data_IF_870326870723
#
_entry.id   IF_870326870723
#
_cell.length_a   1.000
_cell.length_b   1.000
_cell.length_c   1.000
_cell.angle_alpha   90.00
_cell.angle_beta   90.00
_cell.angle_gamma   90.00
#
_symmetry.space_group_name_H-M   'P 1'
#
loop_
_entity.id
_entity.type
_entity.pdbx_description
1 polymer ?
#
# COMPACT_ATOMS: atom_id res chain seq x y z
N UNK A 1 0.18 40.02 17.74
CA UNK A 1 1.43 38.86 16.91
C UNK A 1 1.96 37.72 17.66
N UNK A 2 1.33 36.70 17.78
CA UNK A 2 1.89 35.81 18.72
C UNK A 2 2.29 34.64 17.61
N UNK A 3 3.83 34.47 18.15
CA UNK A 3 4.89 33.73 17.29
C UNK A 3 4.13 32.03 17.38
N UNK A 4 3.94 31.64 16.27
CA UNK A 4 3.16 30.51 15.99
C UNK A 4 4.35 29.11 15.72
N UNK A 5 5.83 30.02 15.74
CA UNK A 5 6.83 28.73 15.27
C UNK A 5 7.42 28.25 15.76
N UNK A 6 6.87 27.79 17.05
CA UNK A 6 8.06 26.87 18.13
C UNK A 6 7.73 25.57 18.33
N UNK A 7 6.25 24.65 17.86
CA UNK A 7 6.06 23.42 18.61
C UNK A 7 6.37 22.48 17.17
N UNK A 8 6.79 22.23 16.04
CA UNK A 8 6.92 21.13 15.53
C UNK A 8 8.64 21.01 15.02
N UNK A 9 9.61 21.14 15.85
CA UNK A 9 10.75 21.17 15.96
C UNK A 9 11.00 19.41 17.18
N UNK A 10 10.77 18.33 16.45
CA UNK A 10 10.72 16.68 17.23
C UNK A 10 9.54 15.94 16.19
N UNK A 11 8.52 16.49 15.68
CA UNK A 11 7.68 15.81 15.17
C UNK A 11 8.17 14.78 13.89
N UNK A 12 8.27 13.42 14.39
CA UNK A 12 8.43 13.20 12.70
C UNK A 12 7.17 12.25 12.23
N UNK A 13 6.54 12.76 11.21
CA UNK A 13 5.36 12.22 10.27
C UNK A 13 5.83 11.31 9.47
N UNK A 14 5.01 10.69 9.65
CA UNK A 14 5.36 8.88 8.64
C UNK A 14 3.91 8.99 8.65
N UNK A 15 4.16 8.63 6.79
CA UNK A 15 3.01 8.60 5.56
C UNK A 15 3.22 6.81 5.92
N UNK A 16 2.04 6.44 6.27
CA UNK A 16 1.99 4.51 6.16
C UNK A 16 1.16 3.71 5.11
N UNK A 17 0.38 4.71 4.64
CA UNK A 17 -0.18 4.27 3.88
C UNK A 17 -0.39 5.04 1.90
N UNK A 18 1.29 5.06 1.54
CA UNK A 18 1.42 5.76 0.61
C UNK A 18 2.33 4.72 -1.06
N UNK A 19 1.80 5.47 -1.99
CA UNK A 19 2.38 4.76 -2.95
C UNK A 19 3.60 5.83 -3.85
N UNK A 20 4.46 5.06 -4.60
CA UNK A 20 5.12 6.00 -5.89
C UNK A 20 4.56 5.13 -7.24
N UNK A 21 3.53 6.46 -7.93
CA UNK A 21 2.96 5.69 -8.99
C UNK A 21 3.73 5.51 -10.51
N UNK A 22 3.65 4.00 -11.21
CA UNK A 22 3.87 3.62 -12.04
C UNK A 22 3.27 4.35 -13.26
N UNK A 23 3.49 4.45 -14.21
CA UNK A 23 2.89 4.44 -15.78
C UNK A 23 1.29 3.59 -15.78
N UNK A 24 1.84 2.11 -15.25
CA UNK A 24 0.68 1.62 -15.33
C UNK A 24 0.09 1.66 -14.66
N UNK A 25 0.20 1.99 -13.20
CA UNK A 25 -0.83 2.27 -12.04
C UNK A 25 -1.67 3.54 -12.39
N UNK A 26 -1.35 4.35 -12.81
CA UNK A 26 -1.49 5.76 -13.11
C UNK A 26 -2.60 5.31 -14.57
N UNK A 27 -2.34 4.60 -15.46
CA UNK A 27 -3.28 3.97 -16.34
C UNK A 27 -4.60 3.34 -15.82
N UNK A 28 -4.99 2.80 -14.73
CA UNK A 28 -5.96 2.35 -13.99
C UNK A 28 -7.64 2.98 -14.45
N UNK A 29 -8.08 2.80 -14.53
CA UNK A 29 -9.48 3.50 -14.88
C UNK A 29 -10.31 4.01 -13.50
N UNK A 30 -9.83 3.41 -12.29
CA UNK A 30 -10.66 3.90 -11.16
C UNK A 30 -9.47 5.49 -10.51
N UNK A 31 -8.19 5.84 -11.64
CA UNK A 31 -8.10 6.99 -11.37
C UNK A 31 -8.60 7.99 -11.99
N UNK A 32 -9.37 7.92 -13.08
CA UNK A 32 -9.69 8.94 -13.77
C UNK A 32 -10.49 10.26 -13.37
N UNK A 33 -11.28 10.22 -12.41
CA UNK A 33 -11.52 10.75 -11.47
C UNK A 33 -10.32 12.00 -10.82
N UNK A 34 -9.49 11.38 -10.23
CA UNK A 34 -8.51 11.99 -9.22
C UNK A 34 -7.64 12.69 -10.63
N UNK A 35 -7.40 11.43 -11.93
CA UNK A 35 -6.19 12.45 -13.09
C UNK A 35 -7.28 14.01 -13.54
N UNK A 36 -8.48 13.75 -13.64
CA UNK A 36 -9.71 14.97 -14.09
C UNK A 36 -9.08 15.85 -12.75
N UNK A 37 -9.24 15.89 -11.70
CA UNK A 37 -8.75 16.48 -10.86
C UNK A 37 -7.27 17.09 -10.94
N UNK A 38 -6.37 16.34 -10.55
CA UNK A 38 -5.27 17.02 -10.70
C UNK A 38 -4.26 17.79 -12.20
N UNK A 39 -5.48 17.70 -13.23
CA UNK A 39 -5.23 17.92 -14.64
C UNK A 39 -5.78 19.43 -14.01
N UNK A 40 -6.82 19.76 -13.39
CA UNK A 40 -7.84 21.24 -13.52
C UNK A 40 -6.69 21.79 -12.53
N UNK A 41 -5.91 21.78 -11.37
CA UNK A 41 -5.48 22.23 -11.13
C UNK A 41 -3.73 22.13 -11.36
N UNK A 42 -3.76 21.91 -12.26
CA UNK A 42 -2.13 21.86 -13.44
C UNK A 42 -1.06 20.98 -12.76
N UNK A 43 -1.50 20.23 -11.68
CA UNK A 43 -0.81 19.03 -10.66
C UNK A 43 -0.03 17.73 -11.81
N UNK A 44 -1.16 17.37 -12.77
CA UNK A 44 -0.92 16.73 -13.27
C UNK A 44 0.40 16.46 -14.19
N UNK A 45 1.61 15.57 -14.52
CA UNK A 45 2.63 15.49 -15.56
C UNK A 45 2.02 15.26 -16.60
N UNK A 46 0.75 14.31 -16.95
CA UNK A 46 0.98 13.91 -17.82
C UNK A 46 1.15 12.12 -17.98
N UNK A 47 1.20 11.90 -18.55
CA UNK A 47 0.99 9.95 -18.88
C UNK A 47 2.81 9.94 -19.08
N UNK A 48 3.32 9.27 -17.74
CA UNK A 48 5.00 8.45 -18.11
C UNK A 48 4.96 7.70 -16.64
N UNK A 49 6.48 7.90 -16.57
CA UNK A 49 7.01 7.59 -15.23
C UNK A 49 7.26 8.52 -14.55
N UNK A 50 7.45 8.72 -13.59
CA UNK A 50 6.92 9.98 -12.65
C UNK A 50 8.65 9.17 -11.70
N UNK A 51 9.54 10.46 -12.04
CA UNK A 51 10.63 10.23 -10.90
C UNK A 51 10.51 10.37 -9.53
N UNK A 52 11.74 9.71 -8.91
CA UNK A 52 11.48 9.43 -7.49
C UNK A 52 11.41 10.74 -6.53
N UNK A 53 12.09 12.17 -7.38
CA UNK A 53 12.18 13.49 -6.64
C UNK A 53 11.05 13.98 -6.70
N UNK A 54 9.91 13.44 -7.14
CA UNK A 54 8.62 14.08 -7.15
C UNK A 54 7.75 13.47 -5.92
N UNK A 55 8.23 12.65 -5.64
CA UNK A 55 6.93 11.76 -4.74
C UNK A 55 7.88 12.59 -2.99
N UNK A 56 9.19 12.88 -3.14
CA UNK A 56 10.11 13.56 -2.28
C UNK A 56 9.32 15.18 -1.89
N UNK A 57 9.39 15.63 -3.11
CA UNK A 57 8.89 17.19 -3.34
C UNK A 57 7.82 17.49 -2.49
N UNK A 58 6.78 16.38 -3.11
CA UNK A 58 5.33 16.27 -2.15
C UNK A 58 5.39 16.02 -0.87
N UNK A 59 6.36 15.05 -0.26
CA UNK A 59 6.45 14.49 0.88
C UNK A 59 7.37 16.11 2.00
N UNK A 60 7.97 16.79 1.31
CA UNK A 60 8.78 18.15 1.48
C UNK A 60 7.49 18.87 1.99
N UNK A 61 6.75 19.36 0.65
CA UNK A 61 5.51 20.39 1.11
C UNK A 61 5.16 20.03 2.08
N UNK A 62 4.70 18.17 2.14
CA UNK A 62 3.59 17.47 3.42
C UNK A 62 3.98 17.78 4.53
N UNK A 63 5.42 17.88 4.88
CA UNK A 63 6.02 17.78 6.12
C UNK A 63 6.18 16.05 6.72
N UNK A 64 6.26 15.14 5.64
CA UNK A 64 6.35 13.83 5.90
C UNK A 64 8.19 13.58 5.91
N UNK A 65 8.39 12.78 6.65
CA UNK A 65 9.78 12.38 6.90
C UNK A 65 9.83 11.25 6.62
N UNK A 66 8.99 10.47 6.63
CA UNK A 66 9.32 9.26 5.94
C UNK A 66 7.71 8.65 5.36
N UNK A 67 7.82 7.80 4.23
CA UNK A 67 6.86 7.32 3.50
C UNK A 67 6.85 5.53 3.35
N UNK A 68 6.19 4.72 3.93
CA UNK A 68 6.38 3.33 3.56
C UNK A 68 4.97 3.38 2.16
N UNK A 69 6.18 3.07 0.88
CA UNK A 69 5.13 3.01 -0.77
C UNK A 69 5.08 1.79 -0.63
N UNK A 70 3.93 1.34 -1.47
CA UNK A 70 3.83 -0.50 -1.88
C UNK A 70 3.56 -0.15 -2.81
N UNK A 71 4.23 -1.57 -2.91
CA UNK A 71 3.59 -2.07 -4.50
C UNK A 71 1.98 -2.80 -4.45
N UNK A 72 1.76 -2.73 -5.68
CA UNK A 72 -0.03 -3.00 -5.73
C UNK A 72 0.03 -4.48 -7.31
N UNK A 73 -0.03 -5.55 -6.36
CA UNK A 73 -0.90 -6.81 -7.62
C UNK A 73 -2.08 -7.40 -7.26
N UNK A 74 -2.61 -7.68 -8.47
CA UNK A 74 -3.61 -7.82 -9.31
C UNK A 74 -3.76 -9.18 -9.67
N UNK A 75 -4.76 -9.97 -9.98
CA UNK A 75 -5.16 -11.30 -10.93
C UNK A 75 -4.55 -10.61 -12.26
N UNK A 76 -4.44 -9.62 -12.85
CA UNK A 76 -4.21 -9.25 -14.06
C UNK A 76 -2.36 -8.82 -14.03
N UNK A 77 -1.96 -8.76 -13.14
CA UNK A 77 -0.52 -8.44 -12.81
C UNK A 77 -0.34 -7.31 -12.16
N UNK A 78 0.99 -7.40 -11.77
CA UNK A 78 1.63 -6.15 -10.84
C UNK A 78 1.38 -4.92 -11.66
N UNK A 79 0.65 -3.83 -10.82
CA UNK A 79 0.86 -2.39 -11.39
C UNK A 79 1.78 -1.88 -10.60
N UNK A 80 2.07 -1.89 -9.74
CA UNK A 80 3.88 -1.75 -9.35
C UNK A 80 4.08 -2.87 -8.36
N UNK A 81 5.19 -3.52 -9.26
CA UNK A 81 6.33 -4.82 -8.45
C UNK A 81 6.77 -4.28 -7.23
N UNK A 82 6.99 -5.23 -6.39
CA UNK A 82 8.05 -5.15 -5.60
C UNK A 82 9.48 -5.04 -5.76
N UNK A 83 9.81 -5.30 -7.48
CA UNK A 83 11.30 -4.69 -7.89
C UNK A 83 11.09 -3.12 -8.09
N UNK A 84 9.95 -2.81 -8.57
CA UNK A 84 10.20 -1.37 -8.48
C UNK A 84 10.35 -0.19 -7.13
N UNK A 85 9.29 -1.21 -6.20
CA UNK A 85 9.46 -0.28 -4.94
C UNK A 85 10.61 -0.37 -4.16
N UNK A 86 11.45 -1.77 -4.97
CA UNK A 86 12.67 -1.76 -4.41
C UNK A 86 14.01 -0.90 -4.69
N UNK A 87 13.54 -0.59 -6.26
CA UNK A 87 13.94 0.01 -6.80
C UNK A 87 14.13 1.84 -6.46
N UNK A 88 12.71 2.33 -5.87
CA UNK A 88 12.58 3.40 -5.72
C UNK A 88 13.17 3.72 -4.36
N UNK A 89 12.93 2.61 -3.09
CA UNK A 89 13.69 2.87 -1.81
C UNK A 89 15.31 2.97 -2.18
N UNK A 90 15.46 2.37 -2.94
CA UNK A 90 17.35 2.53 -2.99
C UNK A 90 17.59 4.05 -3.00
N UNK A 91 16.87 4.70 -4.17
CA UNK A 91 17.08 6.54 -4.52
C UNK A 91 17.00 6.95 -3.05
N UNK A 92 15.72 6.53 -1.99
CA UNK A 92 15.90 7.84 -1.11
C UNK A 92 15.62 6.45 0.11
N UNK A 93 16.66 5.92 0.57
CA UNK A 93 16.74 4.74 1.68
C UNK A 93 15.90 5.59 2.66
N UNK A 94 16.40 6.71 3.07
CA UNK A 94 16.15 7.82 4.43
C UNK A 94 14.83 7.81 4.46
N UNK A 95 14.24 7.87 3.23
CA UNK A 95 12.88 9.02 2.95
C UNK A 95 11.74 7.78 2.58
N UNK A 96 12.22 6.57 1.79
CA UNK A 96 11.31 5.35 1.83
C UNK A 96 11.27 4.48 2.21
N UNK A 97 10.28 3.37 2.40
CA UNK A 97 10.55 1.90 3.12
C UNK A 97 9.22 1.63 2.64
N UNK A 98 9.90 0.24 1.85
CA UNK A 98 8.90 -0.71 1.45
C UNK A 98 8.10 -1.19 1.50
N UNK A 99 6.28 -1.50 1.02
CA UNK A 99 5.82 -2.43 1.51
C UNK A 99 5.25 -2.91 0.45
N UNK A 100 5.71 -4.71 0.57
CA UNK A 100 4.95 -5.70 -0.27
C UNK A 100 4.14 -6.35 -1.09
N UNK A 101 3.51 -6.43 -2.22
CA UNK A 101 2.59 -7.19 -2.09
C UNK A 101 2.61 -8.62 -3.13
N UNK A 102 1.44 -9.91 -2.91
CA UNK A 102 1.56 -11.16 -3.09
C UNK A 102 0.60 -11.63 -4.14
N UNK A 103 0.87 -12.52 -4.72
CA UNK A 103 -0.41 -13.01 -5.37
C UNK A 103 -1.29 -13.85 -4.46
N UNK A 104 -2.18 -13.60 -4.29
CA UNK A 104 -3.41 -14.83 -3.68
C UNK A 104 -3.54 -15.64 -4.13
N UNK A 105 -3.61 -16.27 -5.55
CA UNK A 105 -3.63 -17.30 -6.46
C UNK A 105 -3.20 -18.60 -5.85
N UNK A 106 -1.59 -18.05 -5.74
CA UNK A 106 -0.22 -18.88 -5.54
C UNK A 106 0.04 -18.70 -3.95
N UNK A 107 -0.31 -19.37 -2.71
CA UNK A 107 -0.01 -19.09 -1.80
C UNK A 107 1.34 -19.78 -1.65
N UNK A 108 2.44 -20.30 -2.23
CA UNK A 108 3.00 -20.96 -2.12
C UNK A 108 4.23 -20.03 -2.54
N UNK A 109 3.91 -19.36 -3.87
CA UNK A 109 4.76 -18.43 -4.45
C UNK A 109 4.76 -17.02 -3.37
N UNK A 110 3.24 -16.63 -2.82
CA UNK A 110 3.05 -15.56 -2.41
C UNK A 110 4.07 -15.72 -0.96
N UNK A 111 4.15 -16.63 -0.47
CA UNK A 111 5.05 -16.94 1.36
C UNK A 111 6.51 -16.53 0.46
N UNK A 112 6.85 -17.42 -0.70
CA UNK A 112 8.44 -16.88 -0.80
C UNK A 112 8.66 -15.80 -1.63
N UNK A 113 7.95 -14.73 -2.10
CA UNK A 113 7.62 -13.36 -2.48
C UNK A 113 8.00 -12.54 -1.18
N UNK A 114 7.08 -12.66 0.11
CA UNK A 114 6.92 -12.31 1.25
C UNK A 114 8.42 -12.71 1.99
N UNK A 115 9.21 -13.56 2.05
CA UNK A 115 10.28 -13.67 2.72
C UNK A 115 11.25 -12.70 1.93
N UNK A 116 11.19 -12.91 0.44
CA UNK A 116 12.30 -12.08 -0.45
C UNK A 116 12.15 -11.13 0.20
N UNK A 117 10.81 -10.10 0.12
CA UNK A 117 10.11 -8.89 0.25
C UNK A 117 11.10 -8.42 1.69
N UNK A 118 10.86 -9.05 2.65
CA UNK A 118 11.22 -9.04 4.08
C UNK A 118 12.72 -9.00 4.36
N UNK A 119 13.21 -9.97 3.86
CA UNK A 119 14.43 -10.44 4.12
C UNK A 119 15.60 -10.05 3.25
N UNK A 120 15.26 -10.16 1.87
CA UNK A 120 16.47 -9.25 0.58
C UNK A 120 15.95 -7.92 0.63
N UNK A 121 14.78 -7.34 0.51
CA UNK A 121 14.43 -6.32 0.14
C UNK A 121 14.44 -5.59 0.90
N UNK A 122 14.43 -5.70 2.48
CA UNK A 122 13.99 -5.12 3.72
C UNK A 122 12.53 -4.32 3.83
N UNK A 123 11.82 -4.31 3.08
CA UNK A 123 10.25 -4.39 3.14
C UNK A 123 10.16 -4.30 4.81
N UNK A 124 9.27 -3.32 5.02
CA UNK A 124 8.60 -3.10 6.87
C UNK A 124 7.33 -3.74 6.67
N UNK A 125 5.98 -3.71 5.61
CA UNK A 125 5.00 -4.75 6.00
C UNK A 125 4.77 -5.20 4.34
N UNK A 126 3.49 -6.23 4.91
CA UNK A 126 3.17 -6.62 3.41
C UNK A 126 1.73 -5.91 3.18
N UNK A 127 1.21 -5.33 1.99
CA UNK A 127 -0.13 -4.69 1.62
C UNK A 127 -1.10 -6.07 0.55
N UNK A 128 -2.05 -6.56 0.68
CA UNK A 128 -3.12 -6.46 -0.10
C UNK A 128 -4.21 -5.58 -0.04
N UNK A 129 -4.60 -5.12 -1.16
CA UNK A 129 -5.87 -4.52 -1.77
C UNK A 129 -6.88 -5.73 -2.12
N UNK A 130 -7.94 -5.49 -1.09
CA UNK A 130 -9.47 -6.44 -1.28
C UNK A 130 -9.65 -6.38 -2.77
N UNK A 131 -9.88 -5.37 -3.00
CA UNK A 131 -10.99 -4.91 -4.42
C UNK A 131 -10.23 -4.87 -5.30
N UNK A 132 -8.64 -5.03 -5.43
CA UNK A 132 -8.10 -5.87 -6.58
C UNK A 132 -8.25 -7.33 -6.81
N UNK A 133 -8.37 -7.85 -6.15
CA UNK A 133 -8.40 -9.45 -5.66
C UNK A 133 -9.78 -9.67 -6.11
N UNK A 134 -11.08 -9.27 -5.50
CA UNK A 134 -12.32 -9.37 -5.26
C UNK A 134 -12.79 -10.20 -4.51
N UNK A 135 -11.92 -10.34 -3.11
CA UNK A 135 -11.95 -11.29 -1.87
C UNK A 135 -11.99 -10.56 -1.18
N UNK A 136 -13.08 -10.59 0.03
CA UNK A 136 -12.90 -9.79 1.02
C UNK A 136 -11.74 -10.37 2.05
N UNK A 137 -11.07 -9.54 2.80
CA UNK A 137 -10.12 -9.67 4.17
C UNK A 137 -9.97 -10.91 4.32
N UNK A 138 -11.40 -11.71 4.75
CA UNK A 138 -11.92 -12.97 5.71
C UNK A 138 -11.65 -14.26 4.66
N UNK A 139 -11.11 -14.26 3.32
CA UNK A 139 -11.50 -15.33 2.15
C UNK A 139 -10.09 -16.12 3.01
N UNK A 140 -10.09 -17.76 2.62
CA UNK A 140 -9.24 -18.30 3.11
C UNK A 140 -7.76 -17.80 2.75
N UNK A 141 -7.79 -17.10 1.19
CA UNK A 141 -6.81 -17.12 0.50
C UNK A 141 -5.68 -16.23 1.07
N UNK A 142 -6.07 -15.48 2.17
CA UNK A 142 -5.42 -14.18 3.07
C UNK A 142 -4.61 -14.91 3.95
N UNK A 143 -5.07 -16.24 4.64
CA UNK A 143 -4.95 -17.36 5.60
C UNK A 143 -3.19 -17.49 5.64
N UNK A 144 -2.82 -17.47 4.53
CA UNK A 144 -1.22 -18.60 4.53
C UNK A 144 -0.01 -16.78 4.93
N UNK A 145 -0.64 -15.51 4.14
CA UNK A 145 -0.34 -14.82 4.22
C UNK A 145 -0.21 -13.75 5.08
N UNK A 146 -1.05 -13.58 6.30
CA UNK A 146 -1.49 -13.84 7.72
C UNK A 146 -0.39 -14.49 8.54
N UNK A 147 -0.28 -15.84 7.60
CA UNK A 147 0.52 -16.59 8.99
C UNK A 147 1.73 -16.49 8.78
N UNK A 148 2.06 -16.09 7.48
CA UNK A 148 3.70 -15.45 7.14
C UNK A 148 3.83 -14.38 7.84
N UNK A 149 3.04 -13.44 7.68
CA UNK A 149 3.96 -12.25 8.36
C UNK A 149 4.11 -12.03 10.00
N UNK A 150 3.12 -13.11 10.72
CA UNK A 150 3.39 -13.40 12.25
C UNK A 150 4.58 -14.06 11.78
N UNK A 151 5.17 -14.92 11.12
CA UNK A 151 6.31 -15.66 11.46
C UNK A 151 7.29 -14.64 10.91
N UNK A 152 7.03 -13.68 10.36
CA UNK A 152 8.32 -12.65 9.75
C UNK A 152 8.19 -11.31 10.53
N UNK A 153 7.29 -11.50 11.60
CA UNK A 153 7.36 -9.77 12.88
C UNK A 153 6.95 -8.57 11.32
N UNK A 154 5.92 -8.83 10.57
CA UNK A 154 5.67 -7.32 9.77
C UNK A 154 4.52 -7.33 9.64
N UNK A 155 4.40 -5.92 9.81
CA UNK A 155 2.56 -5.93 9.78
C UNK A 155 1.90 -6.36 8.53
N UNK A 156 0.18 -6.56 8.39
CA UNK A 156 -0.60 -6.92 7.29
C UNK A 156 -1.09 -5.55 7.07
N UNK A 157 -0.83 -5.14 6.14
CA UNK A 157 -1.74 -3.88 5.50
C UNK A 157 -2.81 -4.27 4.58
N UNK A 158 -4.01 -3.89 5.17
CA UNK A 158 -5.01 -3.88 3.94
C UNK A 158 -5.94 -3.14 3.90
N UNK A 159 -6.86 -2.37 3.02
CA UNK A 159 -8.35 -1.68 3.03
C UNK A 159 -9.32 -2.29 3.90
N UNK A 160 -10.13 -1.49 4.38
CA UNK A 160 -11.74 -2.18 5.09
C UNK A 160 -12.05 -0.95 5.03
N UNK A 161 -13.73 -0.70 4.58
CA UNK A 161 -14.71 0.07 4.31
C UNK A 161 -15.11 -0.26 3.15
N UNK A 162 -15.28 1.51 2.52
CA UNK A 162 -15.25 1.90 1.16
C UNK A 162 -14.70 1.38 0.24
N UNK A 163 -14.68 0.63 -0.54
CA UNK A 163 -13.25 0.40 -1.68
C UNK A 163 -13.49 1.24 -2.78
N UNK A 164 -13.84 2.31 -3.04
CA UNK A 164 -13.87 3.74 -3.87
C UNK A 164 -15.15 3.80 -4.51
N UNK A 165 -15.34 4.51 -6.11
CA UNK A 165 -16.77 4.44 -6.20
C UNK A 165 -16.88 3.31 -7.64
N UNK A 166 -15.48 2.48 -7.99
CA UNK A 166 -16.05 2.11 -9.10
C UNK A 166 -16.08 0.36 -8.64
N UNK A 167 -16.13 -0.04 -7.25
CA UNK A 167 -15.68 -1.19 -6.69
C UNK A 167 -16.96 -1.67 -5.72
N UNK A 168 -17.25 -2.84 -5.81
CA UNK A 168 -18.61 -3.38 -4.58
C UNK A 168 -18.00 -3.05 -3.47
N UNK A 169 -18.46 -2.42 -2.76
CA UNK A 169 -18.35 -2.37 -1.09
C UNK A 169 -17.80 -3.64 -0.59
N UNK A 170 -18.72 -4.81 -0.47
CA UNK A 170 -18.24 -6.34 -0.01
C UNK A 170 -17.04 -6.42 -0.06
N UNK A 171 -16.72 -5.88 -1.11
CA UNK A 171 -14.65 -6.45 -1.00
C UNK A 171 -14.23 -5.33 0.15
N UNK A 172 -14.54 -4.88 0.59
CA UNK A 172 -13.89 -3.88 1.76
C UNK A 172 -14.67 -3.94 2.67
N UNK A 173 -15.54 -4.98 3.20
CA UNK A 173 -16.11 -5.47 4.29
C UNK A 173 -15.52 -7.01 4.67
N UNK A 174 -15.36 -7.31 6.21
CA UNK A 174 -15.27 -8.55 6.48
C UNK A 174 -16.52 -8.94 6.83
N UNK A 175 -16.58 -9.73 5.84
CA UNK A 175 -18.08 -10.23 5.66
C UNK A 175 -18.37 -10.89 7.33
N UNK A 176 -19.10 -10.10 7.87
CA UNK A 176 -19.71 -10.60 9.46
C UNK A 176 -20.32 -12.46 9.43
N UNK A 177 -20.36 -13.21 8.19
CA UNK A 177 -20.85 -14.51 8.48
C UNK A 177 -19.83 -15.17 8.80
N UNK A 178 -19.35 -14.96 10.13
CA UNK A 178 -19.17 -15.61 11.43
C UNK A 178 -20.40 -16.21 11.71
N UNK A 179 -20.73 -17.44 11.82
CA UNK A 179 -21.56 -17.90 12.22
C UNK A 179 -21.68 -17.72 13.77
N UNK A 180 -22.75 -17.50 14.05
CA UNK A 180 -22.93 -17.05 16.14
C UNK A 180 -22.31 -18.43 16.59
N UNK A 181 -20.91 -18.68 17.13
CA UNK A 181 -20.40 -19.70 17.83
C UNK A 181 -19.09 -19.77 18.12
N UNK A 182 -18.08 -19.18 17.39
CA UNK A 182 -16.84 -19.11 17.54
C UNK A 182 -16.27 -17.81 17.47
N UNK A 183 -16.00 -17.54 19.09
CA UNK A 183 -15.30 -16.57 19.42
C UNK A 183 -13.85 -16.86 19.70
N UNK A 184 -13.12 -16.48 18.39
CA UNK A 184 -11.70 -16.58 18.21
C UNK A 184 -11.24 -15.17 18.56
N UNK A 185 -10.84 -15.58 20.52
CA UNK A 185 -10.10 -14.46 20.85
C UNK A 185 -8.58 -14.37 20.44
N UNK A 186 -8.07 -13.53 20.31
CA UNK A 186 -6.59 -12.85 19.76
C UNK A 186 -6.16 -12.78 18.78
N UNK A 187 -6.06 -11.54 19.01
CA UNK A 187 -5.16 -10.77 18.18
C UNK A 187 -4.48 -9.89 19.61
N UNK A 188 -3.18 -10.37 19.75
CA UNK A 188 -1.94 -9.35 20.55
C UNK A 188 -2.13 -7.98 20.15
#
# INVERSE_FOLDING_TARGET
>A
MRDSGAVTAGIRIVDAWAQHPTARHLAEPMFESLRRWTRADGRDPGPGEWPVSRTLAAMDEGGVSLALISAWSSPRGDLISNDEVAAFVREAPDRLAGVGAVDLRRPRDAVREMRRCVRELGFKAIRVLPWLWELPPTHARYYPVYSECCELGVPFCTQVGHTGPLMPSEFGRPTSRVSPGKSTGCWP
#
